data_IF_996676845288
#
_entry.id   IF_996676845288
#
_cell.length_a   1.000
_cell.length_b   1.000
_cell.length_c   1.000
_cell.angle_alpha   90.00
_cell.angle_beta   90.00
_cell.angle_gamma   90.00
#
_symmetry.space_group_name_H-M   'P 1'
#
loop_
_entity.id
_entity.type
_entity.pdbx_description
1 polymer ?
#
# COMPACT_ATOMS: atom_id res chain seq x y z
N UNK A 1 1.97 -27.83 -6.44
CA UNK A 1 3.25 -27.81 -6.86
C UNK A 1 3.92 -27.41 -5.38
N UNK A 2 4.72 -28.44 -4.57
CA UNK A 2 4.61 -27.91 -3.59
C UNK A 2 6.55 -27.60 -2.83
N UNK A 3 6.70 -26.70 -2.97
CA UNK A 3 7.80 -26.06 -2.73
C UNK A 3 8.57 -26.14 -1.42
N UNK A 4 8.53 -27.41 -0.66
CA UNK A 4 9.23 -26.96 1.24
C UNK A 4 11.05 -26.55 0.66
N UNK A 5 11.09 -25.21 1.13
CA UNK A 5 12.88 -24.97 1.20
C UNK A 5 12.95 -25.27 2.50
N UNK A 6 13.73 -26.51 2.87
CA UNK A 6 14.46 -26.90 4.09
C UNK A 6 15.48 -26.91 3.92
N UNK A 7 16.54 -25.58 4.11
CA UNK A 7 17.88 -25.45 4.77
C UNK A 7 17.79 -25.03 6.04
N UNK A 8 18.49 -25.82 6.66
CA UNK A 8 18.87 -26.09 8.13
C UNK A 8 20.18 -25.12 8.33
N UNK A 9 20.08 -24.06 9.19
CA UNK A 9 21.28 -23.66 9.57
C UNK A 9 20.84 -23.11 10.95
N UNK A 10 21.36 -23.70 12.28
CA UNK A 10 21.20 -23.12 13.04
C UNK A 10 21.53 -22.38 14.27
N UNK A 11 20.97 -21.28 14.76
CA UNK A 11 21.54 -20.33 15.48
C UNK A 11 21.59 -18.79 14.77
N UNK A 12 20.03 -18.76 14.56
CA UNK A 12 19.97 -16.77 14.45
C UNK A 12 18.43 -16.57 15.44
N UNK A 13 18.36 -15.97 16.06
CA UNK A 13 17.53 -15.14 16.92
C UNK A 13 16.77 -14.38 16.17
N UNK A 14 16.16 -14.90 15.25
CA UNK A 14 14.98 -14.16 13.86
C UNK A 14 13.79 -14.73 14.20
N UNK A 15 12.82 -14.06 14.60
CA UNK A 15 11.33 -14.67 14.26
C UNK A 15 11.20 -14.80 12.97
N UNK A 16 10.34 -16.41 12.84
CA UNK A 16 10.06 -16.46 11.99
C UNK A 16 9.05 -16.20 10.79
N UNK A 17 9.92 -15.67 9.50
CA UNK A 17 9.07 -14.94 8.96
C UNK A 17 8.17 -15.65 8.09
N UNK A 18 6.84 -16.34 8.71
CA UNK A 18 5.75 -17.07 8.20
C UNK A 18 5.16 -16.40 7.19
N UNK A 19 5.40 -16.18 5.89
CA UNK A 19 4.46 -15.74 5.07
C UNK A 19 3.54 -17.25 4.17
N UNK A 20 2.37 -17.06 4.54
CA UNK A 20 1.41 -18.00 3.92
C UNK A 20 0.62 -17.36 2.46
N UNK A 21 0.79 -18.14 1.73
CA UNK A 21 0.00 -17.24 0.41
C UNK A 21 -0.50 -18.27 -0.35
N UNK A 22 -1.66 -18.31 -0.70
CA UNK A 22 -2.75 -18.95 -1.83
C UNK A 22 -2.62 -18.04 -2.86
N UNK A 23 -2.45 -18.90 -4.11
CA UNK A 23 -2.90 -17.80 -5.67
C UNK A 23 -3.03 -19.21 -6.18
N UNK A 24 -4.30 -18.60 -6.81
CA UNK A 24 -5.31 -19.40 -7.62
C UNK A 24 -5.59 -18.49 -8.92
N UNK A 25 -4.96 -19.59 -10.38
CA UNK A 25 -4.98 -19.27 -11.32
C UNK A 25 -6.52 -19.75 -12.47
N UNK A 26 -7.59 -18.65 -11.93
CA UNK A 26 -8.86 -19.36 -12.90
C UNK A 26 -8.57 -19.21 -14.60
N UNK A 27 -7.83 -20.30 -15.53
CA UNK A 27 -7.90 -19.61 -17.10
C UNK A 27 -9.26 -19.19 -17.52
N UNK A 28 -10.36 -19.49 -16.93
CA UNK A 28 -11.43 -19.65 -17.55
C UNK A 28 -12.90 -19.30 -16.33
N UNK A 29 -13.12 -17.97 -15.46
CA UNK A 29 -12.65 -16.61 -17.11
C UNK A 29 -11.51 -16.16 -16.18
N UNK A 30 -10.24 -16.24 -16.43
CA UNK A 30 -9.00 -15.09 -16.46
C UNK A 30 -9.28 -14.35 -15.39
N UNK A 31 -9.50 -15.04 -13.95
CA UNK A 31 -9.43 -14.55 -13.13
C UNK A 31 -8.30 -14.93 -12.02
N UNK A 32 -7.78 -14.14 -11.71
CA UNK A 32 -6.44 -13.99 -10.63
C UNK A 32 -6.72 -14.19 -9.33
N UNK A 33 -6.86 -15.19 -8.18
CA UNK A 33 -6.99 -14.92 -6.90
C UNK A 33 -5.84 -15.02 -6.27
N UNK A 34 -5.64 -13.97 -5.37
CA UNK A 34 -4.51 -14.42 -4.02
C UNK A 34 -5.42 -14.06 -2.67
N UNK A 35 -4.30 -14.90 -1.44
CA UNK A 35 -4.30 -15.04 -0.62
C UNK A 35 -3.55 -14.96 0.33
N UNK A 36 -2.66 -13.52 0.95
CA UNK A 36 -1.63 -13.42 1.28
C UNK A 36 -1.83 -13.12 2.85
N UNK A 37 -1.44 -13.73 3.85
CA UNK A 37 -1.25 -13.65 5.28
C UNK A 37 0.48 -13.55 5.61
N UNK A 38 0.63 -12.50 6.70
CA UNK A 38 2.17 -12.77 6.79
C UNK A 38 1.48 -12.02 8.30
N UNK A 39 2.89 -12.29 9.25
CA UNK A 39 2.44 -12.44 10.65
C UNK A 39 3.51 -11.21 11.12
N UNK A 40 4.71 -11.02 10.63
CA UNK A 40 5.37 -9.62 10.68
C UNK A 40 6.04 -9.22 9.74
N UNK A 41 6.08 -8.40 8.81
CA UNK A 41 6.46 -7.29 7.83
C UNK A 41 6.93 -6.06 8.07
N UNK A 42 8.45 -6.14 7.59
CA UNK A 42 9.29 -4.93 7.97
C UNK A 42 9.47 -4.06 6.55
N UNK A 43 8.86 -3.58 6.38
CA UNK A 43 9.07 -2.60 4.41
C UNK A 43 9.97 -1.68 4.96
N UNK A 44 10.85 -1.22 5.92
CA UNK A 44 12.21 -0.36 6.34
C UNK A 44 13.07 -1.59 6.00
N UNK A 45 13.28 -2.43 6.04
CA UNK A 45 14.15 -3.79 5.64
C UNK A 45 13.87 -4.33 4.06
N UNK A 46 12.80 -4.19 3.31
CA UNK A 46 12.86 -4.50 1.94
C UNK A 46 13.33 -2.76 0.99
N UNK A 47 12.25 -1.62 2.03
CA UNK A 47 12.71 -0.31 1.04
C UNK A 47 14.15 -0.60 1.08
N UNK A 48 15.13 -0.46 -0.82
CA UNK A 48 16.29 -0.08 -0.27
C UNK A 48 16.56 1.08 0.65
N UNK A 49 17.74 0.90 1.67
CA UNK A 49 17.65 2.54 2.44
C UNK A 49 17.90 3.79 1.62
N UNK A 50 17.83 4.39 2.35
CA UNK A 50 18.13 5.54 1.35
C UNK A 50 19.38 5.68 1.37
N UNK A 51 20.30 5.60 0.40
CA UNK A 51 21.61 5.92 0.24
C UNK A 51 20.96 7.67 0.41
N UNK A 52 21.96 7.90 0.96
CA UNK A 52 22.06 9.64 1.32
C UNK A 52 21.71 10.27 0.07
N UNK A 53 20.53 10.86 -0.58
CA UNK A 53 21.04 11.84 -1.40
C UNK A 53 21.94 12.74 -1.66
N UNK A 54 23.22 11.96 -2.14
CA UNK A 54 24.64 12.64 -2.51
C UNK A 54 23.85 13.77 -3.17
N UNK A 55 23.54 14.71 -2.77
CA UNK A 55 23.25 16.02 -3.75
C UNK A 55 24.30 15.73 -4.91
N UNK A 56 23.36 15.70 -6.41
CA UNK A 56 24.05 15.39 -7.68
C UNK A 56 24.39 17.09 -7.66
N UNK A 57 24.77 18.01 -7.51
CA UNK A 57 24.63 18.95 -7.99
C UNK A 57 25.24 19.14 -9.63
N UNK A 58 25.02 18.62 -10.01
CA UNK A 58 24.48 18.31 -11.69
C UNK A 58 23.31 19.45 -11.99
N UNK A 59 23.55 20.82 -12.97
CA UNK A 59 23.45 21.71 -13.35
C UNK A 59 21.46 21.35 -13.63
N UNK A 60 20.67 22.09 -12.90
CA UNK A 60 19.39 22.50 -13.97
C UNK A 60 19.47 22.26 -14.90
N UNK A 61 19.13 21.24 -15.57
CA UNK A 61 18.57 20.59 -17.15
C UNK A 61 16.64 21.10 -16.42
N UNK A 62 16.13 22.09 -17.37
CA UNK A 62 15.13 21.70 -17.52
C UNK A 62 14.25 20.00 -17.07
N UNK A 63 13.70 19.73 -15.70
CA UNK A 63 13.00 18.81 -16.39
C UNK A 63 12.57 18.58 -17.44
N UNK A 64 12.73 17.72 -18.03
CA UNK A 64 11.94 17.68 -19.57
C UNK A 64 10.57 16.96 -19.24
N UNK A 65 9.35 17.96 -19.59
CA UNK A 65 7.68 17.88 -19.10
C UNK A 65 7.66 16.47 -20.06
N UNK A 66 7.63 15.37 -19.07
CA UNK A 66 7.28 14.28 -19.99
C UNK A 66 5.87 14.12 -20.23
N UNK A 67 5.44 14.16 -21.77
CA UNK A 67 4.60 14.60 -21.89
C UNK A 67 3.22 13.63 -21.38
N UNK A 68 1.87 14.65 -21.21
CA UNK A 68 1.13 13.95 -20.44
C UNK A 68 0.40 12.16 -21.06
N UNK A 69 1.01 10.79 -20.28
CA UNK A 69 0.86 9.60 -20.25
C UNK A 69 -0.84 9.99 -19.91
N UNK A 70 -1.37 9.87 -21.23
CA UNK A 70 -3.03 9.36 -20.80
C UNK A 70 -2.72 8.17 -19.96
N UNK A 71 -3.34 8.38 -18.93
CA UNK A 71 -3.59 7.06 -18.08
C UNK A 71 -4.25 5.88 -18.92
N UNK A 72 -3.74 5.00 -19.31
CA UNK A 72 -4.07 3.98 -19.99
C UNK A 72 -4.78 2.74 -18.95
N UNK A 73 -5.82 3.32 -18.65
CA UNK A 73 -6.52 2.48 -18.15
C UNK A 73 -7.06 0.66 -18.80
N UNK A 74 -6.35 0.60 -19.93
CA UNK A 74 -6.75 -0.36 -21.20
C UNK A 74 -6.60 -1.40 -20.52
N UNK A 75 -5.20 -1.99 -19.82
CA UNK A 75 -4.90 -3.28 -19.00
C UNK A 75 -5.80 -3.28 -17.96
N UNK A 76 -6.78 -2.13 -17.35
CA UNK A 76 -7.36 -2.87 -16.58
C UNK A 76 -8.53 -3.46 -17.12
N UNK A 77 -9.34 -3.28 -18.52
CA UNK A 77 -10.40 -3.90 -19.11
C UNK A 77 -10.55 -4.88 -19.23
N UNK A 78 -9.60 -6.14 -19.47
CA UNK A 78 -9.05 -7.17 -19.34
C UNK A 78 -8.89 -7.92 -18.02
N UNK A 79 -8.44 -7.35 -16.70
CA UNK A 79 -7.97 -7.87 -16.16
C UNK A 79 -9.20 -8.07 -14.70
N UNK A 80 -9.05 -9.30 -14.47
CA UNK A 80 -10.17 -10.21 -13.25
C UNK A 80 -9.29 -9.82 -12.36
N UNK A 81 -8.60 -9.58 -10.79
CA UNK A 81 -8.15 -9.88 -10.17
C UNK A 81 -9.06 -9.80 -8.94
N UNK A 82 -8.51 -10.56 -7.65
CA UNK A 82 -9.21 -10.43 -6.41
C UNK A 82 -7.88 -11.05 -5.54
N UNK A 83 -7.28 -10.13 -4.68
CA UNK A 83 -6.71 -9.75 -3.71
C UNK A 83 -6.90 -10.09 -2.57
N UNK A 84 -6.64 -10.66 -1.39
CA UNK A 84 -6.45 -10.26 0.25
C UNK A 84 -5.32 -10.55 0.73
N UNK A 85 -4.85 -9.28 1.42
CA UNK A 85 -3.96 -9.18 2.30
C UNK A 85 -3.96 -9.05 3.16
N UNK A 86 -3.51 -10.22 4.27
CA UNK A 86 -3.53 -9.68 5.67
C UNK A 86 -2.23 -9.46 6.31
N UNK A 87 -1.65 -8.31 7.65
CA UNK A 87 -0.74 -8.66 8.07
C UNK A 87 -0.85 -8.05 9.72
N UNK A 88 -0.44 -9.19 10.69
CA UNK A 88 -0.55 -8.86 11.66
C UNK A 88 0.12 -7.63 12.40
N UNK A 89 1.69 -7.62 12.08
CA UNK A 89 2.48 -6.02 12.29
C UNK A 89 3.10 -6.03 11.01
N UNK A 90 2.65 -4.64 10.75
CA UNK A 90 3.75 -4.09 9.41
C UNK A 90 4.21 -2.51 9.98
N UNK A 91 5.44 -2.72 9.80
CA UNK A 91 6.70 -1.88 9.98
C UNK A 91 7.06 -0.86 8.62
N UNK A 92 6.61 0.05 8.47
CA UNK A 92 6.77 0.81 7.34
C UNK A 92 7.83 2.52 7.72
N UNK A 93 8.53 3.15 7.60
CA UNK A 93 9.29 4.17 7.55
C UNK A 93 8.72 4.67 9.07
N UNK A 94 9.53 3.50 10.21
CA UNK A 94 9.23 3.66 11.45
C UNK A 94 8.08 3.61 12.10
N UNK A 95 6.86 3.65 10.99
CA UNK A 95 5.23 3.55 11.52
C UNK A 95 5.19 2.16 11.97
N UNK A 96 4.52 1.85 12.78
CA UNK A 96 3.98 0.13 13.52
C UNK A 96 2.83 0.27 13.16
N UNK A 97 2.20 -0.37 12.23
CA UNK A 97 0.86 -0.78 11.80
C UNK A 97 0.56 -2.14 12.17
N UNK A 98 -0.80 -2.71 12.84
CA UNK A 98 -1.23 -3.53 13.61
C UNK A 98 -2.67 -4.18 13.12
N UNK A 99 -2.69 -5.26 12.42
CA UNK A 99 -3.76 -5.98 12.19
C UNK A 99 -4.09 -5.22 10.72
N UNK A 100 -3.20 -5.09 9.96
CA UNK A 100 -3.05 -4.55 8.15
C UNK A 100 -4.12 -5.37 7.18
N UNK A 101 -4.97 -5.17 7.11
CA UNK A 101 -5.90 -5.77 6.32
C UNK A 101 -6.42 -4.58 4.68
N UNK A 102 -6.09 -5.47 3.44
CA UNK A 102 -5.50 -4.88 2.65
C UNK A 102 -6.80 -5.80 1.68
N UNK A 103 -8.42 -5.13 1.12
CA UNK A 103 -8.43 -6.30 -0.35
C UNK A 103 -8.66 -5.81 -1.46
N UNK A 104 -8.25 -6.44 -2.25
CA UNK A 104 -7.93 -5.64 -4.06
C UNK A 104 -9.13 -6.65 -4.75
N UNK A 105 -10.13 -5.91 -5.44
CA UNK A 105 -11.01 -6.24 -6.69
C UNK A 105 -10.58 -5.25 -7.78
N UNK A 106 -9.89 -6.08 -9.01
CA UNK A 106 -10.21 -5.79 -10.13
C UNK A 106 -10.99 -6.25 -11.03
N UNK A 107 -12.11 -5.84 -12.08
CA UNK A 107 -12.71 -6.29 -12.73
C UNK A 107 -13.60 -5.33 -14.01
N UNK A 108 -12.87 -5.70 -15.15
CA UNK A 108 -14.10 -4.99 -15.92
C UNK A 108 -13.97 -3.82 -16.07
N UNK A 109 -12.09 -2.71 -15.64
CA UNK A 109 -12.00 -1.51 -15.83
C UNK A 109 -12.31 -0.74 -14.62
N UNK A 110 -12.48 -1.42 -13.76
CA UNK A 110 -13.10 -1.08 -12.44
C UNK A 110 -11.90 -1.77 -11.20
N UNK A 111 -11.12 -0.88 -10.18
CA UNK A 111 -10.51 -1.33 -9.34
C UNK A 111 -11.13 -0.62 -8.13
N UNK A 112 -11.42 -1.63 -7.13
CA UNK A 112 -11.46 -1.30 -5.83
C UNK A 112 -10.48 -1.94 -4.72
N UNK A 113 -10.11 -1.14 -4.31
CA UNK A 113 -9.23 -1.47 -3.23
C UNK A 113 -10.03 -1.46 -1.72
N UNK A 114 -10.34 -2.27 -1.44
CA UNK A 114 -11.47 -2.15 -0.18
C UNK A 114 -11.72 -3.61 0.79
N UNK A 115 -11.83 -3.69 1.68
CA UNK A 115 -11.40 -2.82 2.83
C UNK A 115 -9.90 -2.62 3.28
N UNK A 116 -9.78 -1.18 3.31
CA UNK A 116 -7.96 -0.80 3.93
C UNK A 116 -8.08 -0.50 5.34
N UNK A 117 -7.93 -1.41 6.21
CA UNK A 117 -8.19 -1.19 7.75
C UNK A 117 -6.52 -1.84 8.13
N UNK A 118 -5.95 -0.29 9.07
CA UNK A 118 -5.04 -1.18 9.88
C UNK A 118 -5.39 -0.58 11.67
N UNK A 119 -4.56 -0.67 12.35
CA UNK A 119 -4.67 -0.52 13.69
C UNK A 119 -3.32 0.58 13.70
N UNK A 120 -3.57 2.04 14.24
CA UNK A 120 -1.96 2.49 14.47
C UNK A 120 -2.24 4.06 15.19
N UNK A 121 -1.14 3.88 15.78
CA UNK A 121 -1.09 4.81 17.29
C UNK A 121 -2.16 4.95 18.13
N UNK A 122 -3.13 4.06 18.39
CA UNK A 122 -4.46 3.86 19.40
C UNK A 122 -5.42 4.32 18.51
N UNK A 123 -5.30 4.78 17.41
CA UNK A 123 -6.39 4.92 16.34
C UNK A 123 -6.12 3.29 15.49
N UNK A 124 -7.93 4.05 14.74
CA UNK A 124 -7.85 3.29 13.73
C UNK A 124 -7.83 3.46 12.22
N UNK A 125 -6.88 3.04 11.36
CA UNK A 125 -7.10 3.62 10.06
C UNK A 125 -8.16 2.51 9.20
N UNK A 126 -8.75 3.17 8.41
CA UNK A 126 -9.54 2.89 7.24
C UNK A 126 -9.92 3.63 6.20
N UNK A 127 -9.59 2.91 4.56
CA UNK A 127 -9.40 3.71 3.66
C UNK A 127 -9.91 2.55 2.64
N UNK A 128 -10.57 3.50 1.49
CA UNK A 128 -11.31 2.73 0.24
C UNK A 128 -10.43 3.28 -0.90
N UNK A 129 -10.20 2.95 -1.78
CA UNK A 129 -9.95 3.57 -3.04
C UNK A 129 -10.60 2.52 -4.33
N UNK A 130 -11.34 3.64 -4.92
CA UNK A 130 -12.48 3.07 -5.95
C UNK A 130 -11.74 4.00 -7.26
N UNK A 131 -11.35 3.39 -8.17
CA UNK A 131 -10.68 3.63 -9.89
C UNK A 131 -11.82 3.15 -10.72
N UNK A 132 -11.98 4.04 -11.79
CA UNK A 132 -13.11 3.55 -12.70
C UNK A 132 -13.02 3.91 -14.19
N UNK A 133 -12.02 3.19 -14.63
CA UNK A 133 -11.30 3.37 -16.32
C UNK A 133 -12.72 3.48 -17.08
N UNK A 134 -14.08 3.18 -17.23
CA UNK A 134 -14.62 3.34 -17.81
C UNK A 134 -15.41 5.32 -17.69
N UNK A 135 -15.15 6.13 -16.85
CA UNK A 135 -15.62 7.15 -16.53
C UNK A 135 -14.42 7.92 -16.18
N UNK A 136 -13.02 7.50 -16.47
CA UNK A 136 -11.70 7.99 -15.67
C UNK A 136 -12.10 8.73 -14.44
N UNK A 137 -12.77 7.90 -13.65
CA UNK A 137 -13.13 9.01 -12.36
C UNK A 137 -12.27 8.02 -11.19
N UNK A 138 -11.55 8.56 -10.20
CA UNK A 138 -10.79 7.94 -8.70
C UNK A 138 -11.47 8.68 -7.69
N UNK A 139 -11.89 7.67 -7.06
CA UNK A 139 -12.24 8.38 -5.51
C UNK A 139 -11.66 7.77 -4.32
N UNK A 140 -11.00 8.20 -3.52
CA UNK A 140 -10.15 8.08 -2.10
C UNK A 140 -10.96 8.27 -1.08
N UNK A 141 -10.74 7.56 -0.03
CA UNK A 141 -11.56 7.66 1.22
C UNK A 141 -10.50 7.39 2.14
N UNK A 142 -10.44 8.00 3.16
CA UNK A 142 -9.33 7.46 4.52
C UNK A 142 -9.96 8.34 5.13
N UNK A 143 -9.93 7.39 6.34
CA UNK A 143 -10.59 7.88 7.86
C UNK A 143 -9.46 7.19 8.97
N UNK A 144 -8.92 8.08 9.91
CA UNK A 144 -8.18 7.80 10.64
C UNK A 144 -9.12 8.32 12.20
N UNK A 145 -9.76 7.86 12.79
CA UNK A 145 -10.41 7.97 14.04
C UNK A 145 -9.24 8.12 15.35
N UNK A 146 -9.31 8.82 16.05
CA UNK A 146 -8.69 8.88 17.54
C UNK A 146 -6.94 8.09 17.15
N UNK A 147 -6.23 9.19 16.25
CA UNK A 147 -4.88 8.70 15.88
C UNK A 147 -4.01 9.62 16.77
N UNK A 148 -2.87 9.02 17.69
CA UNK A 148 -2.36 9.93 18.50
C UNK A 148 -1.35 10.69 17.48
N UNK A 149 -1.58 12.06 17.08
CA UNK A 149 -0.40 12.77 16.45
C UNK A 149 0.65 12.62 16.62
N UNK A 150 0.99 12.81 17.95
CA UNK A 150 2.22 13.28 18.65
C UNK A 150 3.03 12.02 18.08
N UNK A 151 3.02 10.72 17.99
CA UNK A 151 3.78 9.89 17.72
C UNK A 151 4.31 9.59 16.22
N UNK A 152 2.73 9.78 15.70
CA UNK A 152 2.91 9.52 14.33
C UNK A 152 3.83 11.00 13.72
N UNK A 153 3.65 11.89 13.99
CA UNK A 153 4.70 13.36 13.56
C UNK A 153 5.90 13.40 13.83
N UNK A 154 6.37 12.54 14.87
CA UNK A 154 7.46 11.94 15.43
C UNK A 154 8.12 11.32 14.88
N UNK A 155 7.60 9.97 14.36
CA UNK A 155 8.05 8.83 13.87
C UNK A 155 8.34 9.42 11.95
N UNK A 156 7.01 9.90 11.68
CA UNK A 156 6.70 10.28 9.87
C UNK A 156 7.88 11.70 9.68
N UNK A 157 7.44 12.46 10.76
CA UNK A 157 8.25 14.17 10.82
C UNK A 157 9.16 14.05 11.02
N UNK A 158 9.71 13.35 12.45
CA UNK A 158 10.36 13.96 13.21
C UNK A 158 10.34 15.21 13.94
N UNK A 159 8.92 15.65 14.07
CA UNK A 159 8.46 16.90 14.64
C UNK A 159 7.94 16.61 15.84
N UNK A 160 8.69 17.28 16.93
CA UNK A 160 7.77 17.05 18.33
C UNK A 160 6.59 18.22 18.39
N UNK A 161 6.40 19.05 18.20
CA UNK A 161 5.66 20.14 17.68
C UNK A 161 3.93 19.90 18.45
N UNK A 162 3.12 19.03 18.01
CA UNK A 162 2.11 18.61 18.37
C UNK A 162 1.41 17.21 18.85
N UNK A 163 1.69 17.45 20.15
CA UNK A 163 0.47 16.39 20.96
C UNK A 163 -1.19 16.18 20.93
N UNK A 164 -1.68 15.41 20.95
CA UNK A 164 -2.95 15.16 21.08
C UNK A 164 -3.83 14.06 19.98
N UNK A 165 -4.54 13.41 20.40
CA UNK A 165 -5.08 12.39 19.70
C UNK A 165 -6.88 13.44 18.80
N UNK A 166 -6.44 13.03 17.39
CA UNK A 166 -7.18 13.77 16.16
C UNK A 166 -8.03 12.63 15.39
N UNK A 167 -9.25 13.10 14.93
CA UNK A 167 -9.41 12.18 13.99
C UNK A 167 -9.64 13.44 12.43
N UNK A 168 -8.60 12.08 11.54
CA UNK A 168 -8.32 12.60 10.32
C UNK A 168 -9.10 11.80 8.98
N UNK A 169 -10.35 12.57 8.38
CA UNK A 169 -10.75 12.24 7.23
C UNK A 169 -10.82 12.73 6.09
N UNK A 170 -10.43 12.30 5.16
CA UNK A 170 -10.54 12.96 3.97
C UNK A 170 -11.15 12.03 2.94
N UNK A 171 -11.74 12.88 2.26
CA UNK A 171 -12.77 12.42 1.05
C UNK A 171 -11.89 12.99 -0.42
N UNK A 172 -11.67 12.70 -1.36
CA UNK A 172 -11.21 12.60 -2.42
C UNK A 172 -11.82 12.15 -3.53
N UNK A 173 -12.59 12.94 -4.10
CA UNK A 173 -12.85 12.19 -5.89
C UNK A 173 -12.68 13.45 -6.68
N UNK A 174 -12.04 12.71 -8.01
CA UNK A 174 -11.36 13.67 -9.42
C UNK A 174 -11.84 12.52 -10.04
N UNK A 175 -12.23 13.23 -11.17
CA UNK A 175 -12.40 13.06 -12.30
C UNK A 175 -12.17 13.70 -13.65
N UNK A 176 -11.37 13.27 -14.53
CA UNK A 176 -10.82 14.17 -15.84
C UNK A 176 -9.46 12.96 -16.47
N UNK A 177 -9.41 13.60 -17.63
CA UNK A 177 -8.09 12.30 -18.30
C UNK A 177 -6.92 12.50 -18.38
N UNK A 178 -6.54 13.19 -17.33
CA UNK A 178 -5.27 14.40 -16.94
C UNK A 178 -5.34 14.35 -15.57
N UNK A 179 -3.71 13.88 -14.74
CA UNK A 179 -3.49 14.13 -13.48
C UNK A 179 -2.79 15.46 -13.71
N UNK A 180 -3.01 16.87 -12.99
CA UNK A 180 -2.01 17.75 -13.34
C UNK A 180 -1.23 17.61 -12.43
N UNK A 181 -0.08 16.93 -12.09
CA UNK A 181 1.11 17.05 -10.92
C UNK A 181 2.06 18.80 -10.75
#
# INVERSE_FOLDING_TARGET
MELKVSDATPGSKKPPLSLKGDVEFDASPQAIRFTLAADQLNLDRYLPPPEKAKAAAAGARPAATQPEQPIDLSALKGLNLKGDLKIDQLVASNVKLEKVHLGVKAAGGKVDAEPLTADLYQGKFTGAVNVNANTNRFALKADLPGVALGPLLKDALNHDMLEGKGNVALDVQTGGNTVSA
#
